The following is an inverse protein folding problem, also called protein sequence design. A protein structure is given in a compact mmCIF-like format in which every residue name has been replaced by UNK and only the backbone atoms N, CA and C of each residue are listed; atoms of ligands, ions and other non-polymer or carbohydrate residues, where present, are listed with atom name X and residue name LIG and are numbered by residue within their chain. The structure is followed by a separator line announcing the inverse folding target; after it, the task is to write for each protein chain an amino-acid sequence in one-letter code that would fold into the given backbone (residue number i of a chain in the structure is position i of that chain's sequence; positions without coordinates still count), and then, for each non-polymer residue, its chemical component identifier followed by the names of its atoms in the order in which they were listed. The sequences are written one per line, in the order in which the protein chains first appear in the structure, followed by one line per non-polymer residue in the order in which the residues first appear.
data_IF_756131836057
#
_entry.id   IF_756131836057
#
_cell.length_a   1.000
_cell.length_b   1.000
_cell.length_c   1.000
_cell.angle_alpha   90.00
_cell.angle_beta   90.00
_cell.angle_gamma   90.00
#
_symmetry.space_group_name_H-M   'P 1'
#
loop_
_entity.id
_entity.type
_entity.pdbx_description
1 polymer ?
#
# COMPACT_ATOMS: atom_id res chain seq x y z
N UNK A 1 -38.81 53.52 35.42
CA UNK A 1 -38.05 52.58 34.33
C UNK A 1 -36.71 53.16 33.74
N UNK A 2 -35.54 53.02 34.10
CA UNK A 2 -34.22 53.22 33.54
C UNK A 2 -34.01 53.23 32.18
N UNK A 3 -33.78 54.48 31.68
CA UNK A 3 -33.63 54.42 30.21
C UNK A 3 -32.39 54.11 29.98
N UNK A 4 -32.74 52.78 28.96
CA UNK A 4 -31.57 51.99 28.28
C UNK A 4 -31.19 52.84 27.30
N UNK A 5 -30.24 53.64 27.71
CA UNK A 5 -29.64 54.28 26.42
C UNK A 5 -29.54 53.42 24.88
N UNK A 6 -29.38 54.48 24.01
CA UNK A 6 -29.70 53.86 22.69
C UNK A 6 -27.97 53.30 21.60
N UNK A 7 -27.16 53.75 22.88
CA UNK A 7 -25.82 53.43 23.00
C UNK A 7 -25.65 51.63 23.23
N UNK A 8 -26.54 51.45 24.56
CA UNK A 8 -26.34 50.04 25.06
C UNK A 8 -27.13 49.22 24.01
N UNK A 9 -28.23 49.56 23.08
CA UNK A 9 -29.18 48.92 22.47
C UNK A 9 -27.89 48.44 20.73
N UNK A 10 -27.07 49.58 21.01
CA UNK A 10 -26.53 49.19 19.45
C UNK A 10 -25.50 48.47 19.65
N UNK A 11 -24.90 48.33 20.82
CA UNK A 11 -23.70 47.22 21.29
C UNK A 11 -24.01 46.06 20.97
N UNK A 12 -25.30 45.72 22.15
CA UNK A 12 -26.24 44.56 22.40
C UNK A 12 -26.17 43.75 20.36
N UNK A 13 -26.80 44.79 19.75
CA UNK A 13 -26.69 44.45 18.07
C UNK A 13 -25.44 44.21 17.62
N UNK A 14 -24.17 45.13 17.70
CA UNK A 14 -23.45 44.52 16.95
C UNK A 14 -22.60 43.49 17.33
N UNK A 15 -22.80 42.90 18.74
CA UNK A 15 -22.07 41.76 19.47
C UNK A 15 -23.27 40.75 19.15
N UNK A 16 -24.62 41.20 19.18
CA UNK A 16 -25.54 39.58 17.97
C UNK A 16 -25.32 39.56 16.68
N UNK A 17 -24.47 40.39 15.78
CA UNK A 17 -24.17 40.48 14.28
C UNK A 17 -23.14 39.87 14.51
N UNK A 18 -22.24 40.31 15.17
CA UNK A 18 -20.37 39.72 14.93
C UNK A 18 -20.83 37.97 15.78
N UNK A 19 -21.60 37.69 17.06
CA UNK A 19 -21.59 36.55 17.38
C UNK A 19 -21.87 35.53 15.73
N UNK A 20 -23.36 36.26 15.20
CA UNK A 20 -23.94 35.80 14.18
C UNK A 20 -22.91 35.50 12.97
N UNK A 21 -22.24 36.31 12.56
CA UNK A 21 -20.74 36.46 11.61
C UNK A 21 -20.03 35.38 12.12
N UNK A 22 -19.60 35.34 13.24
CA UNK A 22 -18.90 34.12 13.67
C UNK A 22 -19.10 32.60 13.67
N UNK A 23 -20.25 32.63 14.37
CA UNK A 23 -20.89 31.09 13.88
C UNK A 23 -21.40 30.94 12.61
N UNK A 24 -21.61 31.91 11.67
CA UNK A 24 -22.00 31.54 10.33
C UNK A 24 -20.94 31.22 9.51
N UNK A 25 -19.38 31.73 10.11
CA UNK A 25 -18.45 31.29 9.03
C UNK A 25 -17.78 30.08 9.02
N UNK A 26 -18.20 29.50 10.90
CA UNK A 26 -17.95 28.06 10.94
C UNK A 26 -18.48 27.13 10.54
N UNK A 27 -19.27 26.89 9.80
CA UNK A 27 -20.38 25.76 9.29
C UNK A 27 -19.81 24.63 8.43
N UNK A 28 -20.23 23.89 8.68
CA UNK A 28 -19.97 23.15 7.66
C UNK A 28 -21.31 22.36 6.82
N UNK A 29 -21.31 21.88 5.78
CA UNK A 29 -22.75 21.33 5.19
C UNK A 29 -22.64 19.61 5.06
N UNK A 30 -23.89 19.17 6.21
CA UNK A 30 -24.16 17.90 5.99
C UNK A 30 -25.02 17.50 4.57
N UNK A 31 -24.55 16.23 3.88
CA UNK A 31 -24.87 16.05 2.78
C UNK A 31 -24.90 14.77 2.35
N UNK A 32 -25.89 14.33 1.96
CA UNK A 32 -26.27 12.91 1.30
C UNK A 32 -25.80 12.22 0.62
N UNK A 33 -25.61 10.94 1.01
CA UNK A 33 -24.69 9.60 -0.16
C UNK A 33 -24.93 10.44 -1.79
N UNK A 34 -26.10 10.74 -1.99
CA UNK A 34 -26.29 11.28 -3.97
C UNK A 34 -25.29 12.41 -3.76
N UNK A 35 -25.48 13.23 -2.99
CA UNK A 35 -25.07 14.70 -3.62
C UNK A 35 -23.47 14.90 -3.20
N UNK A 36 -23.16 13.77 -2.22
CA UNK A 36 -21.51 13.52 -2.13
C UNK A 36 -20.96 12.98 -3.17
N UNK A 37 -21.66 12.04 -3.61
CA UNK A 37 -21.08 11.27 -4.92
C UNK A 37 -21.09 12.34 -6.23
N UNK A 38 -22.25 13.28 -6.08
CA UNK A 38 -21.96 14.44 -7.10
C UNK A 38 -21.02 15.32 -6.75
N UNK A 39 -20.70 15.56 -5.60
CA UNK A 39 -19.45 16.76 -5.13
C UNK A 39 -17.93 15.93 -5.76
N UNK A 40 -17.59 14.89 -5.50
CA UNK A 40 -16.37 14.39 -5.47
C UNK A 40 -16.06 13.80 -6.55
N UNK A 41 -17.50 13.67 -7.73
CA UNK A 41 -17.39 13.40 -9.32
C UNK A 41 -16.90 14.83 -9.99
N UNK A 42 -17.55 15.95 -9.73
CA UNK A 42 -17.82 16.96 -10.35
C UNK A 42 -16.68 18.30 -10.09
N UNK A 43 -16.15 18.50 -8.71
CA UNK A 43 -16.10 19.12 -8.17
C UNK A 43 -14.14 18.53 -7.75
N UNK A 44 -12.65 19.66 -7.74
CA UNK A 44 -12.18 19.61 -7.03
C UNK A 44 -11.77 19.44 -5.82
N UNK A 45 -11.98 18.37 -4.80
CA UNK A 45 -12.14 18.33 -3.20
C UNK A 45 -11.03 17.62 -2.87
N UNK A 46 -10.97 17.83 -1.52
CA UNK A 46 -10.05 16.76 -0.68
C UNK A 46 -11.08 15.99 -0.05
N UNK A 47 -10.87 14.17 -0.66
CA UNK A 47 -11.69 13.25 0.20
C UNK A 47 -11.21 13.07 1.49
N UNK A 48 -11.55 12.90 2.65
CA UNK A 48 -11.28 12.54 3.66
C UNK A 48 -11.88 11.85 4.42
N UNK A 49 -11.11 10.01 4.86
CA UNK A 49 -11.81 9.28 5.77
C UNK A 49 -10.80 9.70 6.59
N UNK A 50 -11.88 9.58 7.60
CA UNK A 50 -11.67 9.82 9.20
C UNK A 50 -12.09 9.03 9.95
N UNK A 51 -11.53 7.62 9.73
CA UNK A 51 -11.65 6.49 10.42
C UNK A 51 -10.33 6.26 11.02
N UNK A 52 -10.40 4.84 11.38
CA UNK A 52 -9.13 4.36 11.66
C UNK A 52 -8.05 4.13 10.28
N UNK A 53 -6.97 3.85 10.56
CA UNK A 53 -6.30 3.15 9.51
C UNK A 53 -7.12 1.45 8.92
N UNK A 54 -7.00 0.72 10.05
CA UNK A 54 -7.81 -0.50 9.90
C UNK A 54 -9.19 -0.25 9.19
N UNK A 55 -9.77 0.28 9.64
CA UNK A 55 -11.14 0.68 8.82
C UNK A 55 -11.32 1.37 7.41
N UNK A 56 -10.19 2.08 7.03
CA UNK A 56 -10.24 2.34 5.77
C UNK A 56 -9.51 1.29 5.24
N UNK A 57 -8.52 0.50 5.26
CA UNK A 57 -8.08 -0.80 4.78
C UNK A 57 -9.15 -1.55 4.41
N UNK A 58 -9.94 -2.01 5.34
CA UNK A 58 -11.00 -2.78 4.61
C UNK A 58 -12.21 -2.00 4.30
N UNK A 59 -11.74 -1.02 3.31
CA UNK A 59 -12.51 -0.77 2.13
C UNK A 59 -13.35 1.16 2.84
N UNK A 60 -13.43 1.48 1.60
CA UNK A 60 -13.63 3.32 1.79
C UNK A 60 -13.98 3.68 0.51
N UNK A 61 -14.01 4.92 0.64
CA UNK A 61 -14.86 6.00 -1.03
C UNK A 61 -13.78 5.74 -1.97
N UNK A 62 -14.05 5.36 -3.10
CA UNK A 62 -13.21 5.70 -4.28
C UNK A 62 -12.59 7.13 -4.33
N UNK A 63 -11.20 7.09 -4.63
CA UNK A 63 -10.46 8.70 -4.36
C UNK A 63 -10.33 9.38 -3.26
N UNK A 64 -10.66 8.55 -2.34
CA UNK A 64 -10.19 9.30 -0.82
C UNK A 64 -8.79 9.61 -0.89
N UNK A 65 -8.19 10.60 -1.07
CA UNK A 65 -6.99 11.42 -1.28
C UNK A 65 -6.50 11.17 0.38
N UNK A 66 -7.12 11.23 1.42
CA UNK A 66 -6.49 10.88 2.96
C UNK A 66 -7.01 10.30 3.66
N UNK A 67 -6.62 9.56 4.86
CA UNK A 67 -7.31 9.06 5.99
C UNK A 67 -6.12 9.43 7.46
N UNK A 68 -7.34 10.19 7.79
CA UNK A 68 -6.62 11.17 9.02
C UNK A 68 -7.47 10.73 10.17
N UNK A 69 -7.41 9.60 11.17
CA UNK A 69 -8.21 9.32 12.63
C UNK A 69 -8.83 10.55 13.16
N UNK A 70 -9.83 11.12 13.47
CA UNK A 70 -10.22 11.95 14.44
C UNK A 70 -10.37 11.47 15.66
N UNK A 71 -10.01 10.33 15.78
CA UNK A 71 -9.52 9.75 17.73
C UNK A 71 -7.77 10.09 17.82
N UNK A 72 -7.37 10.22 16.76
CA UNK A 72 -6.05 10.77 17.26
C UNK A 72 -5.58 11.69 17.66
N UNK A 73 -4.56 12.54 18.80
CA UNK A 73 -4.41 13.53 19.17
C UNK A 73 -3.53 14.67 18.54
N UNK A 74 -3.70 13.83 17.07
CA UNK A 74 -3.12 15.24 16.31
C UNK A 74 -3.90 15.09 14.92
N UNK A 75 -5.27 15.15 15.07
CA UNK A 75 -5.87 15.14 14.24
C UNK A 75 -5.98 17.02 12.93
N UNK A 76 -6.33 17.75 13.91
CA UNK A 76 -6.41 19.00 13.65
C UNK A 76 -4.57 19.22 12.73
N UNK A 77 -3.59 18.75 13.51
CA UNK A 77 -2.10 19.17 13.54
C UNK A 77 -1.98 18.54 11.81
N UNK A 78 -1.92 17.25 11.88
CA UNK A 78 -2.15 16.82 10.52
C UNK A 78 -2.68 17.06 9.08
N UNK A 79 -4.36 17.40 9.51
CA UNK A 79 -4.83 17.90 8.50
C UNK A 79 -4.26 19.50 8.15
N UNK A 80 -3.65 20.23 9.06
CA UNK A 80 -3.30 21.35 8.88
C UNK A 80 -1.58 21.02 7.84
N UNK A 81 -1.44 20.42 8.05
CA UNK A 81 -0.05 19.98 7.30
C UNK A 81 -0.07 19.36 6.05
N UNK A 82 -1.42 18.70 6.02
CA UNK A 82 -1.79 17.54 4.49
C UNK A 82 -2.95 18.48 3.77
N UNK A 83 -3.55 19.33 4.38
CA UNK A 83 -5.10 20.06 3.56
C UNK A 83 -4.71 21.56 2.62
N UNK A 84 -4.65 21.64 1.59
CA UNK A 84 -4.98 23.07 1.15
C UNK A 84 -6.15 23.88 1.54
N UNK A 85 -6.35 24.86 2.07
CA UNK A 85 -7.29 25.45 2.85
C UNK A 85 -8.04 25.83 1.06
N UNK A 86 -7.67 26.11 0.70
CA UNK A 86 -8.21 26.58 -0.93
C UNK A 86 -9.26 25.85 -1.73
N UNK A 87 -9.04 24.13 -1.18
CA UNK A 87 -9.78 22.95 -1.53
C UNK A 87 -10.49 22.88 -0.82
N UNK A 88 -12.05 22.45 -1.01
CA UNK A 88 -12.92 22.03 -0.01
C UNK A 88 -12.75 20.90 0.19
N UNK A 89 -13.24 20.25 1.52
CA UNK A 89 -12.68 19.03 2.19
C UNK A 89 -14.32 18.07 2.08
N UNK A 90 -14.18 16.70 1.23
CA UNK A 90 -15.18 16.09 1.30
C UNK A 90 -15.08 15.22 2.61
N UNK A 91 -15.44 15.14 3.42
CA UNK A 91 -15.24 14.48 4.82
C UNK A 91 -16.36 13.23 5.27
N UNK A 92 -15.98 11.86 5.57
CA UNK A 92 -16.99 10.56 5.99
C UNK A 92 -16.10 10.34 7.05
N UNK A 93 -16.95 9.54 8.28
CA UNK A 93 -16.72 8.47 8.69
C UNK A 93 -17.54 6.88 8.39
N UNK A 94 -17.10 5.77 9.52
CA UNK A 94 -18.44 4.74 9.34
C UNK A 94 -19.95 5.50 9.68
N UNK A 95 -20.43 6.07 10.40
CA UNK A 95 -21.83 6.44 9.78
C UNK A 95 -22.32 7.90 10.37
N UNK A 96 -21.59 8.83 9.71
CA UNK A 96 -21.54 10.12 10.28
C UNK A 96 -21.32 10.74 11.37
N UNK A 97 -20.91 9.92 12.62
CA UNK A 97 -21.04 10.82 13.90
C UNK A 97 -19.60 11.36 14.02
N UNK A 98 -18.58 10.53 13.99
CA UNK A 98 -17.18 10.95 14.08
C UNK A 98 -16.59 12.39 13.04
N UNK A 99 -17.32 12.04 11.92
CA UNK A 99 -17.12 12.94 10.70
C UNK A 99 -17.89 14.23 10.95
N UNK A 100 -18.67 14.46 12.09
CA UNK A 100 -19.32 15.52 12.50
C UNK A 100 -18.13 16.31 12.98
N UNK A 101 -18.19 15.53 13.77
CA UNK A 101 -17.16 16.34 15.14
C UNK A 101 -15.58 16.55 14.22
N UNK A 102 -15.20 15.81 13.24
CA UNK A 102 -14.07 16.11 12.59
C UNK A 102 -14.35 17.42 11.55
N UNK A 103 -15.61 17.79 11.17
CA UNK A 103 -16.08 18.66 10.37
C UNK A 103 -16.36 20.13 11.17
N UNK A 104 -16.56 20.03 12.13
CA UNK A 104 -16.40 20.94 13.39
C UNK A 104 -15.05 21.51 13.91
N UNK A 105 -14.07 20.94 14.18
CA UNK A 105 -13.10 21.12 13.83
C UNK A 105 -12.22 21.81 13.10
N UNK A 106 -12.53 20.95 11.81
CA UNK A 106 -11.89 21.87 10.37
C UNK A 106 -12.58 23.11 9.83
N UNK A 107 -13.66 23.33 10.10
CA UNK A 107 -14.74 24.17 10.21
C UNK A 107 -13.80 25.93 10.82
N UNK A 108 -13.67 25.18 12.13
CA UNK A 108 -13.02 26.67 12.97
C UNK A 108 -11.83 26.88 12.71
N UNK A 109 -10.83 25.87 12.47
CA UNK A 109 -9.73 26.59 11.25
C UNK A 109 -9.80 26.94 9.67
N UNK A 110 -11.15 27.49 9.57
CA UNK A 110 -11.57 27.92 8.27
C UNK A 110 -11.50 27.29 6.90
N UNK A 111 -11.29 25.80 6.76
CA UNK A 111 -11.93 24.93 6.00
C UNK A 111 -13.19 24.73 5.61
N UNK A 112 -13.77 25.04 4.21
CA UNK A 112 -14.56 24.68 3.62
C UNK A 112 -15.30 23.38 3.60
N UNK A 113 -16.54 22.80 4.75
CA UNK A 113 -16.19 21.22 4.60
C UNK A 113 -17.81 20.64 4.24
N UNK A 114 -17.42 19.67 3.57
CA UNK A 114 -18.66 19.02 3.13
C UNK A 114 -18.48 17.94 4.02
N UNK A 115 -19.65 16.71 4.59
CA UNK A 115 -19.61 16.19 5.33
C UNK A 115 -20.82 14.94 4.97
N UNK A 116 -20.26 14.00 5.31
CA UNK A 116 -21.17 12.60 4.74
C UNK A 116 -21.94 12.39 5.83
N UNK A 117 -23.61 12.91 5.80
CA UNK A 117 -24.86 12.72 6.87
C UNK A 117 -24.54 10.89 7.07
N UNK A 118 -24.78 10.47 6.22
CA UNK A 118 -24.65 8.91 6.60
C UNK A 118 -23.32 7.68 6.84
N UNK A 119 -22.27 8.41 6.56
CA UNK A 119 -20.96 7.60 6.25
C UNK A 119 -21.02 6.68 5.55
N UNK A 120 -19.83 5.85 5.38
CA UNK A 120 -19.46 5.09 4.56
C UNK A 120 -20.31 3.74 4.53
N UNK A 121 -21.43 3.19 5.99
CA UNK A 121 -22.48 2.79 5.73
C UNK A 121 -23.20 2.77 4.71
N UNK A 122 -23.76 4.42 5.09
CA UNK A 122 -25.21 4.58 4.06
C UNK A 122 -24.75 4.85 2.58
N UNK A 123 -23.20 5.25 2.46
CA UNK A 123 -22.28 5.18 0.85
C UNK A 123 -22.73 3.76 0.24
N UNK A 124 -22.38 2.60 0.68
CA UNK A 124 -22.88 1.26 0.46
C UNK A 124 -24.33 0.75 0.56
N UNK A 125 -24.82 1.23 1.38
CA UNK A 125 -26.79 1.41 1.26
C UNK A 125 -26.91 1.64 0.07
N UNK A 126 -26.39 3.00 -0.12
CA UNK A 126 -26.99 3.85 -1.48
C UNK A 126 -26.68 2.82 -2.81
N UNK A 127 -25.72 1.44 -2.72
CA UNK A 127 -25.43 1.05 -3.93
C UNK A 127 -23.84 1.38 -4.64
N UNK A 128 -23.37 2.57 -3.73
CA UNK A 128 -22.12 3.28 -4.36
C UNK A 128 -20.83 1.71 -4.43
N UNK A 129 -19.96 2.61 -5.02
CA UNK A 129 -19.04 1.47 -5.21
C UNK A 129 -18.28 1.55 -3.72
N UNK A 130 -17.42 1.03 -3.43
CA UNK A 130 -16.13 0.89 -2.25
C UNK A 130 -14.61 0.52 -2.81
N UNK A 131 -14.15 1.58 -3.07
CA UNK A 131 -12.78 0.57 -3.01
C UNK A 131 -11.86 -0.25 -2.17
N UNK A 132 -11.63 -1.15 -2.19
CA UNK A 132 -10.81 -2.50 -1.84
C UNK A 132 -9.67 -2.19 -1.53
N UNK A 133 -8.73 -2.34 -0.27
CA UNK A 133 -7.55 -2.07 -0.21
C UNK A 133 -6.76 -3.50 -1.37
N UNK A 134 -5.54 -2.92 -1.57
CA UNK A 134 -4.92 -3.16 -2.88
C UNK A 134 -3.76 -4.22 -2.00
N UNK A 135 -3.53 -4.13 -0.51
CA UNK A 135 -2.59 -4.59 0.30
C UNK A 135 -3.02 -4.82 1.47
N UNK A 136 -2.95 -5.93 2.27
CA UNK A 136 -3.21 -6.47 3.36
C UNK A 136 -1.99 -6.21 4.30
N UNK A 137 -1.87 -5.58 5.51
CA UNK A 137 -0.19 -5.25 6.13
C UNK A 137 -0.34 -5.92 7.76
N UNK A 138 0.05 -7.12 8.01
CA UNK A 138 -0.26 -7.61 9.33
C UNK A 138 1.91 -6.94 9.95
N UNK A 139 1.33 -6.47 11.00
CA UNK A 139 2.90 -5.90 12.08
C UNK A 139 2.65 -7.04 13.69
N UNK A 140 1.57 -7.62 13.38
CA UNK A 140 1.49 -8.22 14.74
C UNK A 140 2.52 -9.09 15.19
N UNK A 141 3.61 -9.49 14.53
CA UNK A 141 4.83 -10.46 14.69
C UNK A 141 5.79 -9.16 14.98
N UNK A 142 6.38 -9.06 16.50
CA UNK A 142 7.05 -8.29 16.65
C UNK A 142 8.50 -8.16 15.72
N UNK A 143 8.84 -9.07 15.44
CA UNK A 143 10.21 -9.34 14.18
C UNK A 143 9.98 -9.15 12.83
N UNK A 144 8.42 -9.65 12.72
CA UNK A 144 8.30 -9.34 10.95
C UNK A 144 7.17 -8.71 10.38
N UNK A 145 6.94 -8.32 9.46
CA UNK A 145 6.16 -7.63 8.76
C UNK A 145 5.55 -8.20 7.29
N UNK A 146 4.46 -8.35 7.35
CA UNK A 146 3.85 -9.33 6.20
C UNK A 146 3.01 -8.29 5.15
N UNK A 147 3.17 -7.84 4.04
CA UNK A 147 2.45 -7.31 2.81
C UNK A 147 1.71 -8.90 2.15
N UNK A 148 0.38 -8.51 2.26
CA UNK A 148 -0.43 -9.55 1.45
C UNK A 148 -0.97 -8.91 -0.01
N UNK A 149 -0.58 -8.88 -0.80
CA UNK A 149 -1.11 -8.14 -2.29
C UNK A 149 -2.46 -8.82 -2.46
N UNK A 150 -3.45 -8.27 -3.08
CA UNK A 150 -4.75 -8.25 -3.42
C UNK A 150 -4.83 -8.51 -4.83
N UNK A 151 -4.02 -9.24 -5.81
CA UNK A 151 -3.49 -9.29 -7.03
C UNK A 151 -4.25 -10.43 -7.70
N UNK A 152 -4.28 -10.20 -9.06
CA UNK A 152 -4.76 -10.92 -10.61
C UNK A 152 -3.74 -11.89 -10.90
N UNK A 153 -2.61 -11.09 -10.92
CA UNK A 153 -1.56 -11.84 -11.89
C UNK A 153 -0.12 -11.10 -11.39
N UNK A 154 0.92 -11.80 -11.79
CA UNK A 154 2.60 -11.49 -11.25
C UNK A 154 3.31 -12.04 -12.26
N UNK A 155 3.61 -10.94 -12.39
CA UNK A 155 5.61 -10.75 -13.67
C UNK A 155 6.73 -10.12 -13.02
N UNK A 156 7.59 -10.64 -13.43
CA UNK A 156 8.86 -10.11 -13.55
C UNK A 156 9.18 -8.83 -14.66
N UNK A 157 9.17 -7.58 -13.67
CA UNK A 157 9.80 -6.19 -14.61
C UNK A 157 11.09 -6.02 -14.87
N UNK A 158 11.84 -6.15 -15.45
CA UNK A 158 13.38 -5.70 -15.63
C UNK A 158 13.25 -4.45 -16.62
N UNK A 159 14.58 -4.09 -16.17
CA UNK A 159 14.94 -2.61 -16.74
C UNK A 159 15.76 -1.84 -15.41
N UNK A 160 15.37 -0.23 -16.20
CA UNK A 160 16.26 0.80 -15.64
C UNK A 160 14.98 0.74 -14.32
N UNK A 161 13.79 1.14 -14.73
CA UNK A 161 12.52 1.76 -14.18
C UNK A 161 12.01 0.75 -13.11
N UNK A 162 11.47 0.61 -11.98
CA UNK A 162 10.73 0.16 -11.08
C UNK A 162 9.26 0.78 -11.77
N UNK A 163 8.08 -0.22 -11.99
CA UNK A 163 7.02 -0.22 -12.38
C UNK A 163 6.05 0.83 -11.85
N UNK A 164 6.16 2.37 -11.29
CA UNK A 164 5.55 2.63 -10.32
C UNK A 164 4.45 3.58 -11.31
N UNK A 165 5.00 3.77 -12.37
CA UNK A 165 3.96 4.59 -13.78
C UNK A 165 2.98 3.45 -14.48
N UNK A 166 2.76 2.38 -13.81
CA UNK A 166 1.51 1.14 -14.07
C UNK A 166 0.76 1.50 -13.30
N UNK A 167 -0.46 2.06 -13.79
CA UNK A 167 -1.12 1.68 -12.38
C UNK A 167 -1.98 0.75 -11.97
N UNK A 168 -1.48 -0.43 -12.87
CA UNK A 168 -2.08 -2.34 -12.53
C UNK A 168 -1.18 -2.45 -11.68
N UNK A 169 0.18 -2.17 -11.41
CA UNK A 169 0.77 -1.98 -10.28
C UNK A 169 0.66 -2.12 -9.09
N UNK A 170 0.43 -3.04 -8.29
CA UNK A 170 -0.01 -2.49 -6.98
C UNK A 170 0.94 -3.18 -5.79
N UNK A 171 1.66 -3.60 -5.76
CA UNK A 171 3.13 -4.09 -4.92
C UNK A 171 4.16 -4.31 -5.89
N UNK A 172 5.65 -3.49 -5.51
CA UNK A 172 6.59 -3.90 -6.63
C UNK A 172 8.09 -4.18 -5.42
N UNK A 173 8.90 -5.32 -5.79
CA UNK A 173 10.16 -5.04 -4.87
C UNK A 173 11.64 -6.18 -6.02
N UNK A 174 12.45 -5.96 -5.23
CA UNK A 174 13.63 -6.37 -6.04
C UNK A 174 12.99 -7.54 -6.06
N UNK A 175 13.53 -8.54 -7.35
CA UNK A 175 13.23 -9.96 -6.87
C UNK A 175 14.80 -11.19 -7.17
N UNK A 176 14.89 -11.30 -8.19
CA UNK A 176 16.07 -12.16 -7.96
C UNK A 176 17.73 -11.27 -7.84
N UNK A 177 18.70 -11.95 -7.48
CA UNK A 177 19.98 -11.33 -7.43
C UNK A 177 20.56 -11.04 -9.24
N UNK A 178 20.76 -9.59 -9.40
CA UNK A 178 20.89 -8.96 -10.42
C UNK A 178 22.61 -9.69 -11.24
N UNK A 179 22.91 -9.59 -12.37
CA UNK A 179 24.20 -10.22 -12.81
C UNK A 179 25.49 -9.67 -12.43
N UNK A 180 26.78 -10.35 -12.59
CA UNK A 180 27.89 -9.53 -11.84
C UNK A 180 28.20 -8.20 -12.19
N UNK A 181 28.11 -7.57 -13.60
CA UNK A 181 28.43 -6.60 -14.31
C UNK A 181 27.70 -6.09 -14.72
N UNK A 182 27.14 -4.78 -14.43
CA UNK A 182 26.97 -3.57 -14.83
C UNK A 182 26.36 -3.68 -16.25
N UNK A 183 27.85 -3.87 -17.22
CA UNK A 183 27.55 -3.52 -18.12
C UNK A 183 27.10 -4.84 -19.36
N UNK A 184 26.68 -5.88 -18.69
CA UNK A 184 26.04 -7.15 -19.71
C UNK A 184 24.37 -7.37 -19.47
N UNK A 185 24.11 -5.98 -19.48
CA UNK A 185 22.49 -5.76 -18.86
C UNK A 185 21.82 -5.62 -20.32
N UNK A 186 21.72 -6.12 -21.16
CA UNK A 186 21.27 -5.93 -22.25
C UNK A 186 19.63 -6.50 -22.68
N UNK A 187 19.05 -7.39 -21.30
CA UNK A 187 17.80 -8.37 -21.16
C UNK A 187 17.03 -8.48 -20.14
N UNK A 188 17.59 -9.43 -19.36
CA UNK A 188 16.68 -9.41 -18.11
C UNK A 188 17.79 -9.18 -16.58
N UNK A 189 18.61 -9.18 -16.64
CA UNK A 189 19.64 -8.91 -15.64
C UNK A 189 19.51 -9.83 -14.46
N UNK A 190 19.31 -11.19 -14.61
CA UNK A 190 18.97 -12.31 -13.61
C UNK A 190 20.44 -12.97 -13.45
N UNK A 191 21.01 -13.17 -12.24
CA UNK A 191 21.69 -13.93 -12.09
C UNK A 191 21.06 -15.65 -12.13
N UNK A 192 20.94 -16.75 -13.29
CA UNK A 192 20.91 -17.60 -13.23
C UNK A 192 19.82 -18.18 -13.94
N UNK A 193 19.68 -18.97 -14.19
CA UNK A 193 17.94 -19.17 -15.36
C UNK A 193 16.88 -18.93 -14.93
N UNK A 194 16.32 -18.37 -15.77
CA UNK A 194 15.20 -17.30 -15.55
C UNK A 194 13.74 -17.94 -16.63
N UNK A 195 12.86 -17.65 -15.87
CA UNK A 195 11.52 -17.40 -17.60
C UNK A 195 10.74 -15.82 -17.64
N UNK A 196 11.15 -15.03 -17.86
CA UNK A 196 10.95 -14.12 -18.88
C UNK A 196 9.81 -13.69 -19.76
N UNK A 197 8.98 -12.76 -20.17
CA UNK A 197 8.50 -12.69 -21.66
C UNK A 197 8.31 -13.48 -22.70
N UNK A 198 7.78 -14.53 -21.98
CA UNK A 198 7.38 -16.38 -22.69
C UNK A 198 8.74 -16.86 -23.39
N UNK A 199 9.63 -16.99 -22.88
CA UNK A 199 11.24 -17.34 -23.13
C UNK A 199 11.84 -17.98 -21.77
N UNK A 200 12.25 -19.02 -21.88
CA UNK A 200 13.41 -19.51 -20.83
C UNK A 200 14.74 -18.60 -21.58
N UNK A 201 15.32 -18.05 -20.27
CA UNK A 201 16.64 -17.72 -20.50
C UNK A 201 17.68 -18.50 -19.64
N UNK A 202 18.54 -18.61 -20.20
CA UNK A 202 19.86 -19.72 -19.57
C UNK A 202 20.64 -18.75 -18.81
N UNK A 203 21.09 -18.67 -17.44
CA UNK A 203 21.85 -17.59 -16.89
C UNK A 203 23.05 -18.33 -16.33
N UNK A 204 23.76 -17.54 -15.40
CA UNK A 204 25.09 -18.26 -14.96
C UNK A 204 24.73 -19.75 -14.73
N UNK A 205 25.60 -20.77 -14.28
CA UNK A 205 25.45 -21.93 -13.26
C UNK A 205 25.22 -21.42 -11.59
N UNK A 206 24.30 -21.34 -11.28
CA UNK A 206 23.57 -21.15 -9.99
C UNK A 206 22.73 -22.30 -9.63
N UNK A 207 23.22 -23.34 -8.41
CA UNK A 207 22.31 -24.53 -8.14
C UNK A 207 21.61 -23.69 -7.11
N UNK A 208 20.36 -23.08 -6.70
CA UNK A 208 19.66 -22.57 -6.02
C UNK A 208 18.32 -22.99 -6.70
N UNK A 209 16.95 -22.99 -5.97
CA UNK A 209 15.66 -23.35 -5.76
C UNK A 209 15.25 -22.32 -6.42
N UNK A 210 13.84 -22.58 -7.35
CA UNK A 210 13.25 -21.72 -7.87
C UNK A 210 11.79 -20.85 -7.61
N UNK A 211 11.25 -20.00 -7.79
CA UNK A 211 9.84 -19.81 -8.05
C UNK A 211 9.27 -19.36 -9.36
N UNK A 212 7.85 -20.03 -9.84
CA UNK A 212 7.50 -20.01 -10.73
C UNK A 212 6.23 -19.30 -10.71
N UNK A 213 5.29 -18.40 -11.50
CA UNK A 213 4.23 -18.43 -11.69
C UNK A 213 3.58 -18.43 -13.30
N UNK A 214 2.34 -19.21 -13.42
CA UNK A 214 2.04 -19.61 -14.80
C UNK A 214 0.48 -20.25 -14.61
N UNK A 215 -0.26 -19.61 -15.52
CA UNK A 215 -1.55 -20.51 -15.30
C UNK A 215 -2.28 -19.87 -14.10
N UNK A 216 -1.81 -18.49 -13.45
CA UNK A 216 -2.83 -18.05 -12.33
C UNK A 216 -2.61 -18.89 -11.29
N UNK A 217 -1.55 -19.26 -10.82
CA UNK A 217 -0.85 -20.51 -9.74
C UNK A 217 0.70 -20.54 -9.55
N UNK A 218 1.32 -20.99 -8.72
CA UNK A 218 2.62 -20.91 -8.42
C UNK A 218 2.97 -22.28 -7.88
N UNK A 219 4.71 -22.19 -8.14
CA UNK A 219 5.03 -23.55 -7.57
C UNK A 219 6.72 -22.95 -6.83
N UNK A 220 7.15 -23.80 -6.09
CA UNK A 220 8.70 -23.55 -5.39
C UNK A 220 9.32 -24.78 -5.48
N UNK A 221 10.29 -24.98 -5.99
CA UNK A 221 11.39 -25.92 -6.14
C UNK A 221 12.56 -25.59 -5.82
N UNK A 222 13.38 -27.22 -5.52
CA UNK A 222 14.55 -27.32 -5.48
C UNK A 222 15.55 -26.72 -6.71
N UNK A 223 16.80 -27.02 -6.76
CA UNK A 223 17.74 -26.73 -7.20
C UNK A 223 17.75 -28.09 -8.51
N UNK A 224 17.14 -28.83 -8.25
CA UNK A 224 16.78 -30.22 -9.19
C UNK A 224 16.19 -29.86 -10.18
N UNK A 225 14.72 -29.71 -10.28
CA UNK A 225 13.97 -29.76 -10.46
C UNK A 225 13.13 -27.75 -11.31
N UNK A 226 14.10 -26.53 -10.90
CA UNK A 226 14.21 -25.45 -11.26
C UNK A 226 13.77 -25.36 -12.70
N UNK A 227 15.18 -25.70 -13.40
CA UNK A 227 15.15 -25.62 -15.15
C UNK A 227 13.96 -26.47 -15.57
N UNK A 228 13.61 -27.15 -15.21
CA UNK A 228 12.42 -27.93 -15.88
C UNK A 228 11.40 -26.99 -15.09
N UNK A 229 10.67 -26.80 -14.00
CA UNK A 229 9.48 -25.82 -13.70
C UNK A 229 9.97 -24.49 -14.38
N UNK A 230 10.75 -23.85 -14.74
CA UNK A 230 11.40 -22.46 -15.57
C UNK A 230 11.12 -22.39 -17.04
N UNK A 231 11.28 -23.69 -17.74
CA UNK A 231 11.50 -24.05 -18.93
C UNK A 231 9.45 -24.20 -19.12
N UNK A 232 8.63 -24.87 -18.40
CA UNK A 232 7.46 -25.34 -18.11
C UNK A 232 6.83 -23.39 -18.27
N UNK A 233 7.32 -22.59 -17.06
CA UNK A 233 6.61 -21.26 -17.08
C UNK A 233 7.16 -20.54 -18.03
N UNK A 234 7.59 -20.59 -18.98
CA UNK A 234 8.04 -19.96 -20.20
C UNK A 234 7.38 -20.52 -20.94
N UNK A 235 7.11 -21.64 -21.24
CA UNK A 235 5.75 -22.34 -22.28
C UNK A 235 4.54 -21.82 -22.09
N UNK A 236 3.85 -21.62 -21.10
CA UNK A 236 2.69 -21.07 -20.80
C UNK A 236 2.68 -19.68 -20.62
N UNK A 237 3.42 -19.05 -21.21
CA UNK A 237 4.02 -17.43 -20.69
C UNK A 237 3.65 -16.73 -19.60
N UNK A 238 4.15 -17.37 -18.54
CA UNK A 238 4.59 -17.23 -17.47
C UNK A 238 6.08 -16.88 -16.86
N UNK A 239 5.97 -16.58 -15.69
CA UNK A 239 7.35 -15.94 -15.11
C UNK A 239 8.32 -16.95 -14.21
N UNK A 240 9.54 -16.80 -13.85
CA UNK A 240 10.02 -17.36 -12.93
C UNK A 240 11.40 -17.04 -12.78
N UNK A 241 12.15 -17.16 -11.14
CA UNK A 241 13.78 -17.18 -11.70
C UNK A 241 14.17 -18.32 -10.22
N UNK A 242 15.51 -18.10 -10.23
CA UNK A 242 16.33 -18.72 -9.39
C UNK A 242 16.58 -17.76 -8.30
N UNK A 243 16.63 -18.58 -6.56
CA UNK A 243 16.99 -17.99 -5.75
C UNK A 243 17.27 -18.17 -4.71
N UNK A 244 17.88 -18.14 -3.32
CA UNK A 244 17.96 -18.85 -2.54
C UNK A 244 16.58 -19.40 -1.69
N UNK A 245 16.41 -20.65 -1.59
CA UNK A 245 15.16 -21.39 -1.20
C UNK A 245 15.51 -21.40 0.20
N UNK A 246 14.54 -20.83 1.35
CA UNK A 246 14.53 -20.72 2.77
C UNK A 246 13.98 -21.87 3.44
N UNK A 247 12.61 -22.49 2.71
CA UNK A 247 11.89 -23.22 3.48
C UNK A 247 11.12 -24.10 1.95
N UNK A 248 11.09 -25.43 1.52
CA UNK A 248 9.93 -25.80 1.08
C UNK A 248 9.53 -26.99 1.57
N UNK A 249 8.15 -26.64 1.38
CA UNK A 249 6.95 -28.08 1.97
C UNK A 249 7.78 -27.75 3.70
N UNK A 250 7.33 -26.89 4.25
CA UNK A 250 7.60 -26.46 5.49
C UNK A 250 8.61 -27.25 6.36
N UNK A 251 9.96 -27.46 5.27
CA UNK A 251 11.02 -27.91 5.69
C UNK A 251 12.05 -26.40 5.92
N UNK A 252 12.76 -25.97 6.85
CA UNK A 252 13.68 -24.80 6.69
C UNK A 252 15.01 -25.59 5.89
N UNK A 253 15.58 -24.80 4.88
CA UNK A 253 16.87 -24.98 4.41
C UNK A 253 17.99 -24.33 5.22
N UNK A 254 19.51 -24.93 4.91
CA UNK A 254 20.62 -24.27 5.92
C UNK A 254 20.34 -22.74 5.05
N UNK A 255 20.81 -21.92 5.72
CA UNK A 255 21.37 -20.74 5.58
C UNK A 255 22.69 -20.44 5.02
N UNK A 256 22.67 -19.53 4.21
CA UNK A 256 23.47 -19.52 2.95
C UNK A 256 24.54 -18.25 2.89
N UNK A 257 23.94 -17.13 3.90
CA UNK A 257 24.50 -16.40 4.20
C UNK A 257 24.54 -16.05 5.95
N UNK A 258 25.75 -15.94 6.46
CA UNK A 258 26.10 -15.40 8.09
C UNK A 258 25.30 -14.13 8.54
N UNK A 259 25.85 -13.00 7.49
CA UNK A 259 25.24 -11.79 8.10
C UNK A 259 24.29 -10.99 8.50
N UNK A 260 24.03 -10.68 9.34
CA UNK A 260 22.81 -9.76 10.12
C UNK A 260 22.49 -8.66 8.66
N UNK A 261 21.54 -8.76 8.61
CA UNK A 261 20.19 -7.65 7.15
C UNK A 261 19.11 -7.50 7.76
N UNK A 262 18.70 -6.51 7.16
CA UNK A 262 17.04 -6.79 6.93
C UNK A 262 16.87 -7.78 5.87
N UNK A 263 16.00 -8.61 6.22
CA UNK A 263 15.95 -10.58 4.88
C UNK A 263 14.11 -9.96 4.59
N UNK A 264 14.65 -10.14 3.42
CA UNK A 264 12.76 -10.63 2.68
C UNK A 264 12.66 -11.67 1.68
N UNK A 265 11.50 -11.73 1.74
CA UNK A 265 11.24 -13.27 1.07
C UNK A 265 9.77 -13.24 0.54
N UNK A 266 9.82 -14.10 -0.61
CA UNK A 266 8.30 -14.42 -1.48
C UNK A 266 7.87 -15.74 -0.67
N UNK A 267 7.04 -16.00 -0.02
CA UNK A 267 6.27 -16.83 0.59
C UNK A 267 5.36 -17.07 0.40
N UNK A 268 5.09 -18.61 0.75
CA UNK A 268 3.59 -19.38 0.96
C UNK A 268 3.04 -19.21 2.74
N UNK A 269 2.11 -18.96 2.49
CA UNK A 269 1.45 -18.66 4.36
C UNK A 269 -0.08 -18.57 3.87
N UNK A 270 -0.32 -19.76 4.18
CA UNK A 270 -1.80 -19.88 4.37
C UNK A 270 -2.40 -19.61 3.10
N UNK A 271 -2.20 -20.43 2.66
CA UNK A 271 -2.06 -21.37 0.97
C UNK A 271 -2.43 -19.48 0.48
N UNK A 272 -1.64 -18.98 0.99
CA UNK A 272 -1.56 -17.31 -0.05
C UNK A 272 -0.19 -17.35 -0.41
N UNK A 273 0.49 -16.46 -1.24
CA UNK A 273 1.72 -15.73 -1.68
C UNK A 273 1.61 -14.19 -1.08
N UNK A 274 2.34 -13.68 -0.07
CA UNK A 274 2.71 -12.80 0.90
C UNK A 274 5.05 -12.12 0.43
N UNK A 275 4.35 -11.10 0.90
CA UNK A 275 6.14 -10.88 0.92
C UNK A 275 6.17 -10.77 2.37
N UNK A 276 6.90 -11.09 2.97
CA UNK A 276 7.68 -10.85 4.65
C UNK A 276 9.16 -10.66 4.76
N UNK A 277 9.14 -9.50 5.53
CA UNK A 277 10.47 -9.02 5.58
C UNK A 277 10.79 -8.41 7.06
N UNK A 278 12.06 -8.89 7.38
CA UNK A 278 12.16 -8.68 8.84
C UNK A 278 12.20 -7.22 9.66
N UNK A 279 11.81 -6.82 10.78
CA UNK A 279 11.59 -5.58 11.55
C UNK A 279 12.78 -4.67 11.38
N UNK A 280 13.48 -5.63 11.54
CA UNK A 280 15.50 -5.46 12.21
C UNK A 280 16.34 -6.10 11.75
N UNK A 281 17.65 -5.49 11.82
CA UNK A 281 18.47 -6.54 11.04
C UNK A 281 18.75 -7.90 11.94
N UNK A 282 18.44 -9.15 11.08
CA UNK A 282 19.18 -10.34 12.25
C UNK A 282 19.92 -10.99 11.19
N UNK A 283 20.33 -12.24 12.20
CA UNK A 283 21.42 -12.99 11.41
C UNK A 283 19.97 -13.96 10.40
N UNK A 284 20.60 -14.32 9.23
CA UNK A 284 19.99 -15.29 8.14
C UNK A 284 18.94 -16.30 8.50
N UNK A 285 19.62 -17.17 9.55
CA UNK A 285 19.36 -18.72 10.53
C UNK A 285 17.82 -18.37 11.04
N UNK A 286 18.08 -17.19 12.23
CA UNK A 286 17.15 -16.32 12.68
C UNK A 286 16.00 -15.83 11.86
N UNK A 287 15.83 -15.59 10.38
CA UNK A 287 15.14 -14.81 10.03
C UNK A 287 14.11 -16.62 9.69
N UNK A 288 14.92 -17.33 8.97
CA UNK A 288 14.38 -18.41 8.72
C UNK A 288 13.34 -19.40 9.70
N UNK A 289 14.23 -18.99 11.07
CA UNK A 289 13.39 -19.57 12.57
C UNK A 289 12.29 -19.00 12.62
N UNK A 290 12.22 -17.42 12.24
CA UNK A 290 10.73 -16.71 12.64
C UNK A 290 10.08 -17.30 11.74
N UNK A 291 10.10 -17.48 9.94
CA UNK A 291 9.50 -18.29 8.44
C UNK A 291 8.79 -19.04 9.24
N UNK A 292 9.51 -20.05 10.10
CA UNK A 292 9.25 -21.40 10.60
C UNK A 292 7.98 -21.27 11.15
N UNK A 293 8.19 -20.61 12.61
CA UNK A 293 7.30 -20.31 14.01
C UNK A 293 6.39 -19.73 13.25
N UNK A 294 5.99 -18.89 11.93
CA UNK A 294 4.15 -18.40 12.09
C UNK A 294 3.84 -19.34 10.46
N UNK A 295 4.62 -20.80 10.55
CA UNK A 295 3.84 -21.62 9.46
C UNK A 295 3.92 -21.01 8.48
N UNK A 296 5.19 -20.55 7.41
CA UNK A 296 5.29 -20.27 6.28
C UNK A 296 5.85 -22.09 5.32
N UNK A 297 5.25 -22.37 4.59
CA UNK A 297 5.12 -23.56 3.93
C UNK A 297 6.15 -23.51 2.93
N UNK A 298 6.44 -22.27 2.16
CA UNK A 298 7.50 -22.46 1.35
C UNK A 298 7.86 -20.58 1.18
N UNK A 299 9.17 -20.71 0.86
CA UNK A 299 9.74 -19.06 0.92
C UNK A 299 11.13 -19.17 0.19
N UNK A 300 11.45 -18.26 -0.33
CA UNK A 300 12.46 -18.15 -1.44
C UNK A 300 13.18 -16.38 -1.17
N UNK A 301 14.23 -16.38 -1.20
CA UNK A 301 14.83 -15.23 -1.00
C UNK A 301 14.66 -13.83 -1.79
N UNK A 302 14.58 -12.57 -1.88
CA UNK A 302 14.55 -11.58 -2.39
C UNK A 302 15.47 -10.49 -2.30
N UNK A 303 16.31 -10.14 -3.30
CA UNK A 303 17.11 -8.96 -3.38
C UNK A 303 16.89 -7.70 -2.39
N UNK A 304 17.93 -7.93 -1.74
CA UNK A 304 18.00 -6.49 -0.73
C UNK A 304 19.63 -6.01 -0.79
N UNK A 305 20.56 -6.18 -1.82
CA UNK A 305 21.13 -5.33 -2.16
C UNK A 305 20.88 -3.94 -2.37
N UNK A 306 21.92 -3.51 -3.25
CA UNK A 306 22.24 -2.23 -3.40
C UNK A 306 20.90 -1.61 -4.34
N UNK A 307 20.11 -2.96 -4.70
CA UNK A 307 18.84 -2.37 -6.26
C UNK A 307 17.68 -2.40 -5.47
N UNK A 308 17.72 -2.50 -4.32
CA UNK A 308 16.60 -2.96 -3.93
C UNK A 308 15.42 -1.51 -3.18
N UNK A 309 14.74 -1.38 -4.29
CA UNK A 309 13.53 -0.38 -4.30
C UNK A 309 12.14 -1.77 -4.20
N UNK A 310 11.43 -0.82 -3.44
CA UNK A 310 10.13 -1.25 -3.29
C UNK A 310 9.01 -0.35 -2.37
N UNK A 311 7.81 -0.91 -3.12
CA UNK A 311 6.79 0.26 -2.97
C UNK A 311 5.45 -0.49 -2.99
N UNK A 312 4.73 -0.14 -2.60
CA UNK A 312 3.15 -0.95 -2.48
C UNK A 312 2.09 0.24 -2.97
N UNK A 313 1.11 0.21 -3.50
CA UNK A 313 -0.52 0.88 -3.38
C UNK A 313 -0.78 0.47 -2.36
N UNK A 314 -1.90 1.72 -0.92
CA UNK A 314 -3.16 1.13 -0.82
C UNK A 314 -4.41 0.71 -1.07
N UNK A 315 -4.68 1.83 -2.34
CA UNK A 315 -6.01 1.26 -2.93
C UNK A 315 -5.35 2.01 -4.23
N UNK A 316 -6.81 1.87 -5.73
CA UNK A 316 -6.66 2.07 -6.89
C UNK A 316 -6.41 3.30 -7.01
N UNK A 317 -5.32 3.43 -7.80
CA UNK A 317 -5.20 5.00 -8.02
C UNK A 317 -3.85 5.72 -7.71
N UNK A 318 -3.91 5.23 -6.10
CA UNK A 318 -2.93 6.18 -5.09
C UNK A 318 -1.67 5.76 -5.58
N UNK A 319 -0.66 7.46 -4.75
CA UNK A 319 0.55 7.31 -5.33
C UNK A 319 1.18 5.91 -4.65
N UNK A 320 2.52 5.43 -5.01
CA UNK A 320 3.53 4.12 -4.52
C UNK A 320 3.67 4.99 -2.70
N UNK A 321 3.35 3.76 -2.05
CA UNK A 321 4.47 4.08 -0.32
C UNK A 321 5.14 3.12 -0.82
N UNK A 322 6.20 3.84 -0.43
CA UNK A 322 7.84 3.21 -0.45
C UNK A 322 8.36 2.27 0.69
N UNK A 323 8.77 1.26 0.82
CA UNK A 323 9.41 0.27 1.69
C UNK A 323 10.59 0.45 1.88
N UNK A 324 11.11 0.83 0.13
CA UNK A 324 12.48 1.29 0.29
C UNK A 324 12.43 1.85 -0.65
N UNK A 325 12.97 3.42 -0.64
CA UNK A 325 12.95 4.33 -1.86
C UNK A 325 14.42 4.38 -2.33
N UNK A 326 14.93 3.74 -3.25
CA UNK A 326 16.10 3.54 -3.78
C UNK A 326 16.17 3.78 -4.85
N UNK A 327 15.91 4.80 -5.75
CA UNK A 327 15.86 4.84 -7.13
C UNK A 327 17.05 4.77 -7.80
N UNK A 328 17.63 3.93 -8.77
CA UNK A 328 18.78 3.74 -9.38
C UNK A 328 18.82 3.62 -10.99
N UNK A 329 19.80 4.40 -11.74
CA UNK A 329 19.65 3.97 -13.01
C UNK A 329 20.60 2.76 -13.60
N UNK A 330 20.56 1.62 -12.84
CA UNK A 330 21.06 0.44 -13.38
C UNK A 330 20.02 -0.48 -13.29
N UNK A 331 20.36 -1.10 -14.67
CA UNK A 331 19.41 -2.32 -15.20
C UNK A 331 18.90 -2.90 -13.59
N UNK A 332 17.77 -3.86 -13.14
CA UNK A 332 17.41 -4.63 -12.85
C UNK A 332 16.17 -5.57 -13.18
N UNK A 333 15.84 -6.33 -12.04
CA UNK A 333 13.99 -6.88 -11.98
C UNK A 333 13.30 -7.03 -10.96
N UNK A 334 12.44 -6.73 -10.98
CA UNK A 334 11.27 -6.55 -10.07
C UNK A 334 10.00 -7.75 -9.87
N UNK A 335 9.90 -8.20 -8.79
CA UNK A 335 8.59 -8.90 -8.67
C UNK A 335 7.50 -8.33 -8.99
N UNK A 336 6.76 -8.14 -9.44
CA UNK A 336 5.58 -7.12 -9.20
C UNK A 336 4.23 -7.55 -9.00
N UNK A 337 3.67 -7.37 -8.75
CA UNK A 337 1.95 -7.94 -8.52
C UNK A 337 0.80 -6.81 -9.00
N UNK A 338 -0.01 -7.67 -9.86
CA UNK A 338 -1.00 -6.83 -10.48
C UNK A 338 -2.25 -6.67 -10.44
N UNK A 339 -3.47 -5.63 -10.34
CA UNK A 339 -4.71 -5.72 -10.18
C UNK A 339 -5.47 -5.48 -11.10
#
# INVERSE_FOLDING_TARGET
MKKITHLGVLLIICIGAAILFYTSRYQFKSISAQNFAILIDTADVNIVDVRTSKEHDQGHIPGTNYNIDVKGDSFVFQSLMLLNKDTPVALYCRSGNRSKTAAKLLAKEGYKVYELSSGFNGWREAGYAAADSLIVIDDRQPKLKIYYPQYDSIDLVCGTNSPESNHKAIFSCAAAFTGATLDEFLHSNINGDHAYGGKYHKGSPYNRGCFAWYNGTWTFTDKDKASSTLKTAAKYGGMGFRQILLILNGEKKPAVMARSNIYRALCELDDKLCIIESQASIPMPEFIDELGNIGVNNAIYLDMGGWNHSWYRKWDKSKPTYIKNNPHKYYTNWLTFYR
#
